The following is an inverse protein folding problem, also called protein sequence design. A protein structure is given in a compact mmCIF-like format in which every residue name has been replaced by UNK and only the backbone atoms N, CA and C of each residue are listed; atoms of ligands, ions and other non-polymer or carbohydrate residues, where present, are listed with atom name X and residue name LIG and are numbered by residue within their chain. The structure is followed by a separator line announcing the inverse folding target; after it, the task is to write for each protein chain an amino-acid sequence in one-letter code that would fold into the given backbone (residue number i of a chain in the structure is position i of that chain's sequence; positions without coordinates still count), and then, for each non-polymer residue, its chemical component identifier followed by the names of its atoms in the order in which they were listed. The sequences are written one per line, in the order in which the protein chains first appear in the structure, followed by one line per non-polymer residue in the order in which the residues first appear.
data_IF_438899410684
#
_entry.id   IF_438899410684
#
_cell.length_a   1.000
_cell.length_b   1.000
_cell.length_c   1.000
_cell.angle_alpha   90.00
_cell.angle_beta   90.00
_cell.angle_gamma   90.00
#
_symmetry.space_group_name_H-M   'P 1'
#
loop_
_entity.id
_entity.type
_entity.pdbx_description
1 polymer ?
#
# COMPACT_ATOMS: atom_id res chain seq x y z
N UNK A 1 -14.37 -59.07 -27.65
CA UNK A 1 -15.29 -58.57 -26.87
C UNK A 1 -15.09 -57.66 -27.33
N UNK A 2 -15.88 -56.64 -28.40
CA UNK A 2 -16.79 -55.50 -27.82
C UNK A 2 -16.58 -54.60 -26.76
N UNK A 3 -16.33 -53.58 -27.36
CA UNK A 3 -17.50 -52.76 -27.83
C UNK A 3 -16.90 -51.42 -28.12
N UNK A 4 -16.65 -51.03 -29.67
CA UNK A 4 -16.44 -49.69 -29.93
C UNK A 4 -17.44 -48.91 -29.85
N UNK A 5 -17.64 -47.51 -29.43
CA UNK A 5 -18.76 -46.54 -29.81
C UNK A 5 -18.03 -45.04 -29.36
N UNK A 6 -18.19 -44.76 -31.05
CA UNK A 6 -18.30 -43.69 -31.51
C UNK A 6 -19.48 -42.36 -31.37
N UNK A 7 -19.29 -41.21 -30.46
CA UNK A 7 -20.31 -40.27 -30.19
C UNK A 7 -20.16 -39.46 -30.60
N UNK A 8 -20.69 -39.18 -32.04
CA UNK A 8 -20.57 -37.46 -32.38
C UNK A 8 -22.11 -36.42 -31.96
N UNK A 9 -21.25 -35.52 -31.56
CA UNK A 9 -22.20 -34.57 -30.99
C UNK A 9 -22.32 -33.44 -31.54
N UNK A 10 -23.36 -32.97 -32.42
CA UNK A 10 -23.16 -32.08 -33.13
C UNK A 10 -23.25 -30.94 -32.41
N UNK A 11 -22.64 -29.74 -32.62
CA UNK A 11 -22.18 -28.50 -32.03
C UNK A 11 -23.91 -27.37 -32.78
N UNK A 12 -24.38 -27.46 -31.75
CA UNK A 12 -25.69 -26.79 -32.32
C UNK A 12 -25.07 -24.96 -31.62
N UNK A 13 -25.24 -24.45 -33.02
CA UNK A 13 -24.95 -23.13 -33.08
C UNK A 13 -26.51 -22.52 -32.46
N UNK A 14 -26.12 -21.69 -31.48
CA UNK A 14 -27.34 -21.08 -31.12
C UNK A 14 -27.07 -19.34 -30.52
N UNK A 15 -27.52 -18.64 -31.31
CA UNK A 15 -27.34 -17.49 -31.79
C UNK A 15 -27.48 -16.49 -30.44
N UNK A 16 -26.63 -15.76 -30.80
CA UNK A 16 -26.47 -14.18 -29.47
C UNK A 16 -28.18 -13.00 -29.60
N UNK A 17 -28.42 -13.39 -28.40
CA UNK A 17 -29.72 -12.38 -28.58
C UNK A 17 -28.75 -11.42 -27.41
N UNK A 18 -28.01 -10.63 -27.21
CA UNK A 18 -27.41 -9.85 -26.46
C UNK A 18 -28.69 -8.53 -25.87
N UNK A 19 -29.50 -8.91 -24.86
CA UNK A 19 -29.70 -8.02 -23.89
C UNK A 19 -29.03 -7.20 -22.90
N UNK A 20 -28.35 -6.35 -23.52
CA UNK A 20 -27.42 -5.40 -22.67
C UNK A 20 -28.92 -4.73 -21.59
N UNK A 21 -28.56 -5.35 -20.40
CA UNK A 21 -29.48 -4.84 -19.20
C UNK A 21 -28.73 -4.06 -17.94
N UNK A 22 -29.16 -2.79 -18.50
CA UNK A 22 -28.55 -1.58 -17.92
C UNK A 22 -28.28 -1.85 -16.44
N UNK A 23 -26.81 -2.03 -16.21
CA UNK A 23 -26.47 -2.03 -14.75
C UNK A 23 -27.17 -1.25 -14.20
N UNK A 24 -27.77 -1.01 -12.87
CA UNK A 24 -28.12 0.21 -11.80
C UNK A 24 -27.14 0.94 -11.36
N UNK A 25 -27.29 2.38 -11.59
CA UNK A 25 -26.29 3.39 -11.20
C UNK A 25 -26.30 3.21 -9.75
N UNK A 26 -25.14 3.02 -9.14
CA UNK A 26 -25.14 3.18 -8.10
C UNK A 26 -25.49 4.56 -7.23
N UNK A 27 -25.98 4.05 -6.19
CA UNK A 27 -26.73 5.40 -5.77
C UNK A 27 -25.60 6.22 -4.89
N UNK A 28 -25.91 7.75 -5.79
CA UNK A 28 -24.62 8.44 -5.54
C UNK A 28 -24.70 8.77 -3.82
N UNK A 29 -23.11 8.69 -2.97
CA UNK A 29 -23.03 8.79 -1.87
C UNK A 29 -23.21 10.21 -1.39
N UNK A 30 -23.96 10.66 -0.65
CA UNK A 30 -24.07 12.16 -0.25
C UNK A 30 -23.03 12.99 0.24
N UNK A 31 -22.70 13.43 -0.40
CA UNK A 31 -21.37 14.52 0.56
C UNK A 31 -21.79 14.77 1.96
N UNK A 32 -20.43 14.28 2.57
CA UNK A 32 -20.48 14.15 3.83
C UNK A 32 -20.41 16.13 4.30
N UNK A 33 -21.12 16.14 5.00
CA UNK A 33 -21.54 17.48 5.65
C UNK A 33 -20.38 18.45 6.27
N UNK A 34 -19.33 18.97 6.05
CA UNK A 34 -18.35 19.92 7.13
C UNK A 34 -18.51 19.64 8.75
N UNK A 35 -18.25 18.63 8.98
CA UNK A 35 -18.16 18.26 10.28
C UNK A 35 -17.41 19.45 10.81
N UNK A 36 -18.20 19.36 12.02
CA UNK A 36 -18.13 20.60 13.17
C UNK A 36 -16.16 20.73 13.60
N UNK A 37 -15.90 21.64 13.66
CA UNK A 37 -14.35 22.20 13.99
C UNK A 37 -13.87 21.37 14.88
N UNK A 38 -13.12 20.42 15.64
CA UNK A 38 -13.22 19.73 16.67
C UNK A 38 -11.96 20.63 17.36
N UNK A 39 -12.04 20.66 18.92
CA UNK A 39 -11.53 21.39 19.63
C UNK A 39 -10.93 20.74 20.33
N UNK A 40 -9.70 21.22 21.52
CA UNK A 40 -9.15 20.23 22.30
C UNK A 40 -9.74 20.61 23.94
N UNK A 41 -11.04 19.68 24.63
CA UNK A 41 -11.56 20.02 25.38
C UNK A 41 -11.43 20.24 26.56
N UNK A 42 -11.59 21.35 27.17
CA UNK A 42 -11.34 21.84 28.88
C UNK A 42 -11.24 20.83 29.72
N UNK A 43 -9.99 20.51 30.15
CA UNK A 43 -9.57 19.18 31.01
C UNK A 43 -8.61 18.12 30.38
N UNK A 44 -8.16 18.38 29.39
CA UNK A 44 -7.38 17.30 28.26
C UNK A 44 -5.88 17.47 29.04
N UNK A 45 -5.14 16.74 29.32
CA UNK A 45 -4.09 16.83 30.09
C UNK A 45 -2.86 16.46 28.83
N UNK A 46 -1.98 18.04 28.18
CA UNK A 46 -1.01 18.43 27.54
C UNK A 46 0.13 16.92 27.93
N UNK A 47 0.59 16.42 26.83
CA UNK A 47 1.13 15.06 26.50
C UNK A 47 2.72 15.84 26.23
N UNK A 48 2.49 16.49 25.53
CA UNK A 48 3.36 16.97 24.07
C UNK A 48 3.07 18.29 23.49
N UNK A 49 3.91 19.00 23.09
CA UNK A 49 4.05 20.22 23.03
C UNK A 49 3.10 19.78 21.11
N UNK A 50 1.51 20.22 21.41
CA UNK A 50 0.46 20.08 20.16
C UNK A 50 -0.18 18.69 20.24
N UNK A 51 -0.35 18.03 21.63
CA UNK A 51 -0.65 16.88 21.79
C UNK A 51 -1.57 16.70 23.04
N UNK A 52 -2.99 16.67 23.51
CA UNK A 52 -3.49 16.78 24.66
C UNK A 52 -4.40 15.00 24.30
N UNK A 53 -4.33 14.45 25.72
CA UNK A 53 -4.73 13.44 26.21
C UNK A 53 -5.91 13.74 26.99
N UNK A 54 -7.15 13.04 26.43
CA UNK A 54 -8.45 13.36 27.35
C UNK A 54 -9.39 11.92 27.30
N UNK A 55 -9.62 11.41 28.32
CA UNK A 55 -10.35 10.44 28.82
C UNK A 55 -11.72 11.17 28.90
N UNK A 56 -12.62 10.42 27.81
CA UNK A 56 -13.95 10.42 28.19
C UNK A 56 -14.77 10.11 29.11
N UNK A 57 -16.13 10.69 29.57
CA UNK A 57 -17.53 9.60 30.46
C UNK A 57 -17.23 8.55 30.24
N UNK A 58 -17.18 8.07 28.97
CA UNK A 58 -17.21 6.31 28.16
C UNK A 58 -15.84 5.89 29.03
N UNK A 59 -15.09 6.43 29.40
CA UNK A 59 -13.76 6.11 29.47
C UNK A 59 -13.00 5.58 28.48
N UNK A 60 -13.58 5.99 27.06
CA UNK A 60 -12.28 6.01 26.02
C UNK A 60 -11.27 7.01 26.22
N UNK A 61 -10.23 6.64 26.00
CA UNK A 61 -9.01 8.10 25.78
C UNK A 61 -8.90 8.26 24.40
N UNK A 62 -8.97 9.61 24.08
CA UNK A 62 -8.76 10.44 23.17
C UNK A 62 -7.69 11.31 22.91
N UNK A 63 -6.73 11.10 22.21
CA UNK A 63 -5.53 12.26 21.91
C UNK A 63 -5.69 13.16 20.50
N UNK A 64 -5.73 14.79 21.55
CA UNK A 64 -6.27 15.70 20.04
C UNK A 64 -4.53 16.24 19.75
N UNK A 65 -4.48 16.39 18.84
CA UNK A 65 -3.25 16.54 18.00
C UNK A 65 -3.58 18.26 17.06
N UNK A 66 -2.75 18.87 17.48
CA UNK A 66 -2.54 20.23 16.31
C UNK A 66 -1.63 19.78 14.55
N UNK A 67 -2.43 20.07 13.96
CA UNK A 67 -2.24 20.13 12.79
C UNK A 67 -1.69 21.48 11.99
N UNK A 68 -1.33 21.44 11.05
CA UNK A 68 -1.83 23.05 9.96
C UNK A 68 -2.94 23.27 9.72
N UNK A 69 -3.66 22.13 9.81
CA UNK A 69 -4.69 22.37 9.26
C UNK A 69 -6.20 22.63 10.89
N UNK A 70 -5.70 22.29 11.02
CA UNK A 70 -6.45 22.28 12.65
C UNK A 70 -6.21 21.33 13.91
N UNK A 71 -7.11 20.86 15.07
CA UNK A 71 -7.01 20.37 15.55
C UNK A 71 -7.63 18.68 14.98
N UNK A 72 -6.95 17.57 14.91
CA UNK A 72 -7.10 15.80 15.06
C UNK A 72 -7.65 15.53 16.57
N UNK A 73 -8.81 14.54 16.62
CA UNK A 73 -9.29 13.64 17.62
C UNK A 73 -8.92 12.00 17.20
N UNK A 74 -7.99 11.57 17.66
CA UNK A 74 -7.12 10.03 17.71
C UNK A 74 -7.66 9.53 18.36
N UNK A 75 -8.00 8.11 18.18
CA UNK A 75 -8.31 7.32 19.67
C UNK A 75 -7.02 6.72 20.12
N UNK A 76 -6.84 6.43 21.35
CA UNK A 76 -5.43 5.89 22.09
C UNK A 76 -5.45 4.33 21.06
N UNK A 77 -6.16 3.79 20.61
CA UNK A 77 -6.15 2.44 20.12
C UNK A 77 -5.64 2.70 18.77
N UNK A 78 -6.01 4.23 18.26
CA UNK A 78 -5.27 4.38 16.84
C UNK A 78 -3.89 5.16 16.96
N UNK A 79 -3.80 5.75 17.98
CA UNK A 79 -2.68 6.33 18.70
C UNK A 79 -1.13 5.48 17.94
N UNK A 80 -1.31 4.54 18.48
CA UNK A 80 -0.39 3.16 17.96
C UNK A 80 -0.39 3.09 16.35
N UNK A 81 0.74 3.75 16.23
CA UNK A 81 1.12 4.05 14.60
C UNK A 81 1.81 2.41 14.25
N UNK A 82 0.90 1.51 13.82
CA UNK A 82 1.16 0.27 13.13
C UNK A 82 2.14 0.42 12.52
N UNK A 83 3.58 0.59 12.10
CA UNK A 83 4.36 0.60 10.93
C UNK A 83 3.54 -0.54 10.10
N UNK A 84 2.95 -0.32 8.97
CA UNK A 84 2.82 -1.15 7.93
C UNK A 84 3.53 -2.00 7.67
N UNK A 85 3.13 -2.96 8.31
CA UNK A 85 4.82 -3.99 7.47
C UNK A 85 5.16 -3.96 5.92
N UNK A 86 4.69 -3.66 5.58
CA UNK A 86 4.87 -2.69 3.94
C UNK A 86 5.96 -1.71 3.71
N UNK A 87 6.04 -0.75 4.92
CA UNK A 87 7.22 -0.10 5.18
C UNK A 87 8.68 -1.02 5.64
N UNK A 88 8.64 -2.16 4.59
CA UNK A 88 9.94 -2.49 4.55
C UNK A 88 11.17 -1.56 3.84
N UNK A 89 12.24 -1.41 4.51
CA UNK A 89 13.45 -0.45 4.74
C UNK A 89 13.16 0.12 3.21
N UNK A 90 13.13 1.59 2.88
CA UNK A 90 13.36 2.09 1.38
C UNK A 90 14.09 0.96 0.32
N UNK A 91 15.04 0.73 0.69
CA UNK A 91 15.98 -0.11 0.21
C UNK A 91 15.41 -2.22 -0.04
N UNK A 92 14.70 -1.90 0.78
CA UNK A 92 14.41 -2.99 0.65
C UNK A 92 13.21 -3.91 -0.39
N UNK A 93 12.62 -2.92 -0.51
CA UNK A 93 11.40 -2.89 -1.79
C UNK A 93 11.88 -2.50 -3.49
N UNK A 94 13.36 -2.09 -3.52
CA UNK A 94 14.04 -1.56 -4.81
C UNK A 94 14.56 -3.19 -5.53
N UNK A 95 14.23 -3.19 -6.75
CA UNK A 95 14.95 -4.46 -7.10
C UNK A 95 16.49 -3.61 -8.00
N UNK A 96 18.00 -3.71 -7.83
CA UNK A 96 18.57 -3.33 -8.42
C UNK A 96 19.32 -4.44 -9.40
N UNK A 97 19.41 -3.89 -10.36
CA UNK A 97 20.23 -4.68 -11.99
C UNK A 97 21.38 -3.97 -12.26
N UNK A 98 22.20 -5.04 -12.15
CA UNK A 98 23.72 -4.54 -12.26
C UNK A 98 23.80 -4.61 -13.92
N UNK A 99 23.94 -3.29 -14.32
CA UNK A 99 24.06 -3.13 -16.52
C UNK A 99 25.49 -2.44 -16.67
N UNK A 100 26.27 -3.57 -16.27
CA UNK A 100 27.72 -2.51 -16.64
C UNK A 100 28.75 -1.67 -15.29
N UNK A 101 28.58 -0.63 -16.14
CA UNK A 101 29.28 0.69 -15.18
C UNK A 101 27.58 1.48 -14.36
N UNK A 102 25.81 0.94 -15.05
CA UNK A 102 25.02 1.65 -14.42
C UNK A 102 24.50 0.36 -13.22
N UNK A 103 23.72 1.18 -12.62
CA UNK A 103 23.02 0.18 -11.66
C UNK A 103 21.26 0.17 -11.99
N UNK A 104 20.47 -0.23 -12.97
CA UNK A 104 19.22 0.03 -12.99
C UNK A 104 18.13 -0.59 -11.82
N UNK A 105 17.75 0.87 -11.41
CA UNK A 105 16.69 0.47 -10.17
C UNK A 105 15.03 0.57 -10.71
N UNK A 106 14.43 -0.57 -10.04
CA UNK A 106 12.90 -0.67 -10.14
C UNK A 106 12.13 -0.69 -8.32
N UNK A 107 11.38 -0.04 -8.50
CA UNK A 107 10.74 0.37 -7.22
C UNK A 107 9.19 0.76 -7.37
N UNK A 108 8.63 -0.39 -6.49
CA UNK A 108 6.77 -0.35 -6.89
C UNK A 108 6.18 1.12 -5.83
N UNK A 109 5.39 1.74 -6.54
CA UNK A 109 4.94 2.97 -6.06
C UNK A 109 3.08 3.34 -6.35
N UNK A 110 2.39 3.76 -5.19
CA UNK A 110 1.15 3.86 -5.80
C UNK A 110 0.62 4.01 -7.07
N UNK A 111 1.81 4.55 -7.94
CA UNK A 111 1.40 5.19 -9.71
C UNK A 111 1.75 4.58 -10.06
N UNK A 112 2.64 3.46 -9.84
CA UNK A 112 3.11 1.74 -10.71
C UNK A 112 4.55 1.93 -10.33
N UNK A 113 5.16 0.70 -11.06
CA UNK A 113 6.50 0.71 -11.13
C UNK A 113 7.62 2.09 -11.96
N UNK A 114 8.42 2.57 -10.71
CA UNK A 114 9.24 3.72 -11.23
C UNK A 114 10.29 2.85 -11.46
N UNK A 115 10.95 3.59 -12.56
CA UNK A 115 12.58 2.64 -12.74
C UNK A 115 13.40 3.87 -13.02
N UNK A 116 14.15 3.89 -12.81
CA UNK A 116 15.82 4.97 -12.81
C UNK A 116 16.43 4.27 -13.20
N UNK A 117 17.99 4.56 -13.64
CA UNK A 117 19.52 4.27 -13.92
C UNK A 117 20.36 5.08 -13.40
N UNK A 118 21.25 4.67 -12.76
CA UNK A 118 22.35 5.56 -12.15
C UNK A 118 23.31 4.73 -12.38
N UNK A 119 24.72 5.57 -12.35
CA UNK A 119 25.60 4.85 -11.97
C UNK A 119 26.64 4.58 -10.95
N UNK A 120 27.12 3.41 -10.54
CA UNK A 120 27.77 2.99 -9.56
C UNK A 120 28.65 3.72 -8.52
N UNK A 121 28.72 4.76 -9.05
CA UNK A 121 29.99 6.64 -8.49
C UNK A 121 28.74 7.00 -7.94
N UNK A 122 27.28 7.00 -8.57
CA UNK A 122 27.01 8.18 -7.86
C UNK A 122 25.22 7.34 -7.21
N UNK A 123 25.58 6.28 -6.48
CA UNK A 123 24.86 5.71 -6.12
C UNK A 123 24.76 6.58 -4.00
N UNK A 124 23.22 6.83 -4.02
CA UNK A 124 23.18 7.10 -2.34
C UNK A 124 22.96 6.29 -1.68
N UNK A 125 22.68 6.25 0.07
CA UNK A 125 22.73 5.25 0.93
C UNK A 125 22.00 3.99 0.67
N UNK A 126 20.61 4.50 0.01
CA UNK A 126 19.48 3.65 0.16
C UNK A 126 19.79 2.79 -1.00
N UNK A 127 20.40 3.67 -2.28
CA UNK A 127 20.52 2.80 -3.56
C UNK A 127 21.47 2.01 -3.55
N UNK A 128 22.51 2.34 -2.62
CA UNK A 128 23.61 1.41 -2.24
C UNK A 128 23.12 0.55 -1.30
N UNK A 129 22.47 0.56 -0.30
CA UNK A 129 22.13 -0.78 0.40
C UNK A 129 21.14 -1.56 -0.40
N UNK A 130 20.14 -1.06 -1.34
CA UNK A 130 19.51 -2.29 -2.38
C UNK A 130 20.90 -2.80 -3.15
N UNK A 131 21.57 -2.19 -3.84
CA UNK A 131 22.86 -3.00 -5.14
C UNK A 131 23.64 -3.93 -3.72
N UNK A 132 24.07 -3.51 -3.10
CA UNK A 132 24.52 -4.64 -2.14
C UNK A 132 23.97 -5.68 -1.54
N UNK A 133 22.72 -5.75 -1.56
CA UNK A 133 21.34 -6.60 -1.12
C UNK A 133 21.39 -7.64 -1.93
N UNK A 134 21.29 -7.29 -3.32
CA UNK A 134 21.33 -7.79 -4.75
C UNK A 134 22.30 -8.86 -4.91
N UNK A 135 23.33 -8.17 -4.83
CA UNK A 135 24.90 -8.96 -5.11
C UNK A 135 25.04 -9.97 -3.64
N UNK A 136 24.90 -9.60 -2.41
CA UNK A 136 24.79 -10.85 -1.54
C UNK A 136 24.02 -11.75 -1.93
N UNK A 137 22.73 -11.79 -2.35
CA UNK A 137 21.36 -12.72 -3.11
C UNK A 137 22.35 -13.22 -4.04
N UNK A 138 22.91 -12.72 -5.10
CA UNK A 138 23.54 -13.69 -6.00
C UNK A 138 24.64 -14.08 -5.69
N UNK A 139 25.45 -13.97 -5.03
CA UNK A 139 26.28 -14.86 -4.58
C UNK A 139 26.10 -15.72 -3.58
N UNK A 140 25.01 -15.42 -2.52
CA UNK A 140 24.07 -16.69 -2.29
C UNK A 140 23.98 -17.90 -3.17
N UNK A 141 23.12 -17.17 -3.98
CA UNK A 141 22.43 -18.50 -5.11
C UNK A 141 24.24 -18.82 -6.13
N UNK A 142 24.83 -18.50 -6.21
CA UNK A 142 25.90 -19.14 -6.74
C UNK A 142 26.64 -19.84 -5.87
N UNK A 143 26.23 -20.19 -4.74
CA UNK A 143 27.57 -21.27 -3.70
C UNK A 143 26.38 -22.48 -3.60
N UNK A 144 25.03 -22.58 -4.28
CA UNK A 144 24.25 -23.63 -4.55
C UNK A 144 24.41 -24.59 -5.62
N UNK A 145 26.08 -25.15 -6.19
CA UNK A 145 26.06 -26.12 -7.03
C UNK A 145 26.91 -26.99 -6.98
#
# INVERSE_FOLDING_TARGET
MKRLVLVLLPFALCAQAGKTAAKPAAPATKAAKPGKAITVPQGATLVETGLWKHTGKDGLTWFYRQSPFGVIKVAEKDMQFKPDPGVTSAAATILAVEEGDTVRFEKPSPFGLVRWTKKKTELNDVELAAWKRTQDAAAKTGQEN
#
